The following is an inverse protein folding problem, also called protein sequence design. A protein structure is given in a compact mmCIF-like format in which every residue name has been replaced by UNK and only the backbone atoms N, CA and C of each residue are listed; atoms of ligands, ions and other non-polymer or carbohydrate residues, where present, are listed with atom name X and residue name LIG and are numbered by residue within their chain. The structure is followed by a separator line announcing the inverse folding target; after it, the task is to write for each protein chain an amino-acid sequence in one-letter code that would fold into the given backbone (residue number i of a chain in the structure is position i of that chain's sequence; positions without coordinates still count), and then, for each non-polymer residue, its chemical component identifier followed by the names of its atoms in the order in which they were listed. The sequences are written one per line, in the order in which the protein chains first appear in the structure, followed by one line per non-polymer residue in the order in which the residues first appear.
data_IF_853594153477
#
_entry.id   IF_853594153477
#
_cell.length_a   1.000
_cell.length_b   1.000
_cell.length_c   1.000
_cell.angle_alpha   90.00
_cell.angle_beta   90.00
_cell.angle_gamma   90.00
#
_symmetry.space_group_name_H-M   'P 1'
#
loop_
_entity.id
_entity.type
_entity.pdbx_description
1 polymer ?
#
# COMPACT_ATOMS: atom_id res chain seq x y z
N UNK A 1 25.24 -0.66 1.43
CA UNK A 1 24.51 0.43 1.05
C UNK A 1 23.72 1.22 2.49
N UNK A 2 23.71 2.27 1.81
CA UNK A 2 23.13 3.61 3.01
C UNK A 2 21.54 3.54 2.53
N UNK A 3 20.38 2.85 3.63
CA UNK A 3 19.43 3.20 3.50
C UNK A 3 18.25 4.74 3.43
N UNK A 4 18.11 5.58 2.59
CA UNK A 4 16.83 6.47 2.59
C UNK A 4 15.50 6.29 2.14
N UNK A 5 14.66 6.62 3.02
CA UNK A 5 13.14 6.28 2.78
C UNK A 5 12.67 7.67 2.06
N UNK A 6 11.27 7.38 1.32
CA UNK A 6 11.14 8.60 0.19
C UNK A 6 8.98 8.18 0.59
N UNK A 7 9.12 9.21 1.35
CA UNK A 7 7.78 9.61 1.87
C UNK A 7 6.59 9.60 0.50
N UNK A 8 6.11 8.24 0.54
CA UNK A 8 5.04 8.52 -0.47
C UNK A 8 3.58 9.45 -0.03
N UNK A 9 3.51 9.74 0.87
CA UNK A 9 2.26 10.33 1.40
C UNK A 9 2.38 11.52 0.92
N UNK A 10 3.39 12.41 1.38
CA UNK A 10 3.62 13.67 1.34
C UNK A 10 3.35 14.56 -0.67
N UNK A 11 3.42 13.49 -1.27
CA UNK A 11 3.13 13.85 -2.50
C UNK A 11 2.73 12.96 -3.77
N UNK A 12 1.83 13.55 -4.58
CA UNK A 12 1.03 13.12 -5.55
C UNK A 12 1.90 13.30 -7.25
N UNK A 13 2.21 12.01 -7.87
CA UNK A 13 2.73 11.77 -8.91
C UNK A 13 3.91 11.09 -8.94
N UNK A 14 4.59 11.13 -10.21
CA UNK A 14 6.08 10.33 -10.32
C UNK A 14 6.91 11.29 -9.76
N UNK A 15 7.96 10.43 -8.82
CA UNK A 15 9.14 11.25 -8.47
C UNK A 15 10.29 10.20 -8.95
N UNK A 16 11.28 10.76 -9.32
CA UNK A 16 12.45 9.85 -9.70
C UNK A 16 13.79 10.18 -8.74
N UNK A 17 14.08 9.63 -7.68
CA UNK A 17 15.16 10.13 -6.72
C UNK A 17 16.77 9.19 -6.97
N UNK A 18 17.74 9.66 -7.80
CA UNK A 18 18.99 8.57 -7.30
C UNK A 18 20.17 9.29 -6.48
N UNK A 19 20.64 8.68 -5.81
CA UNK A 19 21.77 8.99 -4.57
C UNK A 19 22.55 7.85 -4.88
N UNK A 20 23.78 8.82 -5.07
CA UNK A 20 25.21 7.41 -5.72
C UNK A 20 25.38 6.71 -3.85
N UNK A 21 25.39 5.37 -3.92
CA UNK A 21 26.20 4.53 -2.71
C UNK A 21 24.57 3.99 -1.77
N UNK A 22 23.48 4.82 -2.95
CA UNK A 22 22.48 4.58 -1.38
C UNK A 22 21.13 3.85 -2.14
N UNK A 23 20.60 3.31 -1.54
CA UNK A 23 19.26 2.31 -1.86
C UNK A 23 18.21 3.62 -1.73
N UNK A 24 17.30 3.97 -2.13
CA UNK A 24 16.11 4.59 -1.88
C UNK A 24 14.47 3.46 -1.66
N UNK A 25 14.01 3.54 -0.73
CA UNK A 25 13.17 2.77 -0.69
C UNK A 25 12.01 3.75 -0.62
N UNK A 26 10.82 3.37 -0.96
CA UNK A 26 9.18 3.99 -1.07
C UNK A 26 9.01 3.80 0.37
N UNK A 27 8.17 4.31 1.00
CA UNK A 27 7.54 4.11 2.19
C UNK A 27 6.12 4.87 2.38
N UNK A 28 5.59 4.76 3.49
CA UNK A 28 3.94 5.35 3.26
C UNK A 28 3.05 4.14 3.25
N UNK A 29 1.83 4.77 3.87
CA UNK A 29 0.29 4.17 3.10
C UNK A 29 -0.18 5.01 2.32
N UNK A 30 -1.09 4.91 1.17
CA UNK A 30 -1.66 5.64 0.24
C UNK A 30 -2.97 4.93 -0.09
N UNK A 31 -4.32 5.57 -1.14
CA UNK A 31 -5.62 5.35 -1.23
C UNK A 31 -5.60 5.20 -2.88
N UNK A 32 -6.01 4.02 -3.58
CA UNK A 32 -5.91 4.14 -4.24
C UNK A 32 -7.72 3.67 -5.04
N UNK A 33 -8.10 4.46 -4.94
CA UNK A 33 -9.85 4.77 -5.04
C UNK A 33 -10.01 4.70 -6.51
N UNK A 34 -11.37 4.15 -6.83
CA UNK A 34 -11.75 4.49 -7.70
C UNK A 34 -12.51 5.26 -8.13
N UNK A 35 -13.09 5.82 -9.58
CA UNK A 35 -14.32 6.92 -9.23
C UNK A 35 -15.31 6.62 -9.88
N UNK A 36 -16.90 6.76 -8.52
CA UNK A 36 -18.02 6.31 -8.49
C UNK A 36 -18.54 6.01 -9.54
N UNK A 37 -18.10 6.00 -10.53
CA UNK A 37 -18.74 6.07 -12.12
C UNK A 37 -18.42 4.32 -12.64
N UNK A 38 -17.28 3.60 -11.86
CA UNK A 38 -16.76 2.90 -12.34
C UNK A 38 -17.24 1.57 -11.49
N UNK A 39 -18.13 1.87 -10.37
CA UNK A 39 -18.88 0.84 -9.23
C UNK A 39 -20.04 0.16 -10.71
N UNK A 40 -19.81 -0.95 -9.94
CA UNK A 40 -20.19 -1.83 -10.84
C UNK A 40 -20.94 -3.46 -10.12
N UNK A 41 -21.71 -4.31 -10.78
CA UNK A 41 -21.81 -5.51 -9.83
C UNK A 41 -21.24 -6.63 -9.15
N UNK A 42 -20.30 -6.73 -10.56
CA UNK A 42 -18.75 -7.60 -9.74
C UNK A 42 -18.40 -6.76 -8.41
N UNK A 43 -17.93 -5.74 -8.69
CA UNK A 43 -17.57 -5.02 -6.49
C UNK A 43 -18.46 -5.21 -6.06
N UNK A 44 -19.87 -5.23 -5.78
CA UNK A 44 -20.88 -5.22 -5.28
C UNK A 44 -21.05 -6.90 -4.78
N UNK A 45 -20.67 -7.62 -5.41
CA UNK A 45 -20.45 -9.11 -5.37
C UNK A 45 -19.11 -9.36 -4.53
N UNK A 46 -18.00 -8.63 -5.20
CA UNK A 46 -16.66 -8.51 -3.89
C UNK A 46 -17.09 -8.37 -2.19
N UNK A 47 -17.93 -7.48 -2.26
CA UNK A 47 -17.97 -6.69 -1.10
C UNK A 47 -18.93 -7.73 -0.29
N UNK A 48 -20.32 -8.37 -1.21
CA UNK A 48 -21.13 -9.47 -0.29
C UNK A 48 -20.41 -10.80 0.58
N UNK A 49 -19.77 -11.40 -1.08
CA UNK A 49 -19.28 -12.44 -1.63
C UNK A 49 -18.24 -12.47 -0.58
N UNK A 50 -17.12 -11.66 -0.25
CA UNK A 50 -15.88 -12.03 -0.04
C UNK A 50 -15.06 -11.05 1.05
N UNK A 51 -15.88 -10.49 1.33
CA UNK A 51 -15.73 -9.17 2.26
C UNK A 51 -14.80 -8.22 1.68
N UNK A 52 -14.16 -7.99 0.46
CA UNK A 52 -13.42 -6.89 -0.18
C UNK A 52 -14.43 -5.93 -0.45
N UNK A 53 -14.26 -5.08 0.15
CA UNK A 53 -15.27 -3.58 -0.51
C UNK A 53 -14.36 -2.67 -0.93
N UNK A 54 -14.16 -2.28 -2.53
CA UNK A 54 -13.35 -1.76 -3.35
C UNK A 54 -13.49 0.11 -3.03
N UNK A 55 -12.66 1.12 -2.78
CA UNK A 55 -12.53 1.99 -2.12
C UNK A 55 -13.27 2.89 -3.29
N UNK A 56 -13.61 4.01 -2.88
CA UNK A 56 -14.44 4.64 -3.88
C UNK A 56 -13.95 6.24 -3.38
N UNK A 57 -13.78 6.89 -4.41
CA UNK A 57 -13.59 8.27 -4.31
C UNK A 57 -14.66 8.72 -3.23
N UNK A 58 -15.88 8.73 -2.92
CA UNK A 58 -16.86 8.92 -2.65
C UNK A 58 -17.15 8.93 -0.74
N UNK A 59 -15.96 7.44 -0.33
CA UNK A 59 -15.96 6.82 0.41
C UNK A 59 -14.41 6.70 0.88
N UNK A 60 -13.65 7.50 1.34
CA UNK A 60 -12.12 7.29 1.24
C UNK A 60 -11.72 7.50 2.80
N UNK A 61 -11.57 6.03 3.20
CA UNK A 61 -10.89 5.66 4.42
C UNK A 61 -10.17 6.41 5.01
N UNK A 62 -9.87 6.74 6.85
CA UNK A 62 -8.48 7.52 7.10
C UNK A 62 -7.69 6.43 7.69
N UNK A 63 -6.77 6.38 7.17
CA UNK A 63 -5.42 5.86 7.60
C UNK A 63 -4.90 6.27 8.91
N UNK A 64 -4.62 5.31 9.56
CA UNK A 64 -4.07 5.55 11.12
C UNK A 64 -2.82 4.81 11.19
N UNK A 65 -1.74 4.53 9.73
CA UNK A 65 -0.83 3.74 10.24
C UNK A 65 -0.26 4.71 8.79
N UNK A 66 1.51 3.63 8.94
CA UNK A 66 2.53 4.12 8.01
C UNK A 66 3.25 2.86 7.42
N UNK A 67 3.52 2.58 6.14
CA UNK A 67 4.28 1.24 5.75
C UNK A 67 5.44 1.51 5.01
N UNK A 68 6.78 0.75 5.39
CA UNK A 68 6.93 0.46 5.01
C UNK A 68 7.99 -0.96 4.37
N UNK A 69 7.89 -1.27 3.29
CA UNK A 69 7.77 -0.64 2.03
C UNK A 69 6.30 0.36 1.56
N UNK A 70 6.41 0.91 0.87
CA UNK A 70 5.26 1.60 0.67
C UNK A 70 3.85 0.91 0.16
N UNK A 71 2.26 0.86 0.30
CA UNK A 71 1.20 0.12 0.18
C UNK A 71 0.44 0.79 -0.50
N UNK A 72 -0.01 0.65 -1.36
CA UNK A 72 -0.89 1.36 -1.92
C UNK A 72 -2.72 0.72 -1.82
N UNK A 73 -3.05 1.28 -0.75
CA UNK A 73 -4.48 0.28 -0.06
C UNK A 73 -5.74 0.87 -1.30
N UNK A 74 -6.18 -0.30 -1.82
CA UNK A 74 -7.18 -0.59 -3.13
C UNK A 74 -9.09 -1.07 -2.53
N UNK A 75 -8.81 -2.05 -1.43
CA UNK A 75 -9.97 -2.05 -0.52
C UNK A 75 -9.90 -2.60 1.01
N UNK A 76 -10.80 -2.31 1.55
CA UNK A 76 -11.22 -2.25 3.15
C UNK A 76 -12.15 -4.03 3.17
N UNK A 77 -12.07 -4.17 4.17
CA UNK A 77 -12.54 -5.27 4.71
C UNK A 77 -13.99 -5.13 5.77
N UNK A 78 -15.01 -5.72 5.78
CA UNK A 78 -16.02 -5.53 7.38
C UNK A 78 -15.25 -5.49 8.85
N UNK A 79 -14.03 -5.66 9.23
CA UNK A 79 -13.51 -6.09 10.25
C UNK A 79 -12.57 -5.18 10.13
N UNK A 80 -12.22 -3.96 9.72
CA UNK A 80 -11.26 -3.06 9.62
C UNK A 80 -10.48 -3.55 8.98
N UNK A 81 -9.90 -4.36 8.17
CA UNK A 81 -8.98 -4.19 7.68
C UNK A 81 -8.46 -4.05 6.48
N UNK A 82 -7.39 -3.75 5.69
CA UNK A 82 -6.98 -3.09 4.47
C UNK A 82 -6.31 -4.09 3.57
N UNK A 83 -6.76 -3.93 2.11
CA UNK A 83 -5.85 -4.62 1.08
C UNK A 83 -5.52 -3.95 0.13
N UNK A 84 -4.21 -3.70 -0.21
CA UNK A 84 -3.19 -3.03 -1.23
C UNK A 84 -1.92 -4.01 -1.87
N UNK A 85 -1.77 -3.03 -3.22
CA UNK A 85 -0.34 -3.25 -3.27
C UNK A 85 0.69 -2.78 -3.00
N UNK A 86 2.07 -3.95 -2.56
CA UNK A 86 3.10 -3.34 -2.40
C UNK A 86 3.76 -2.95 -3.16
N UNK A 87 4.35 -1.81 -3.01
CA UNK A 87 5.45 -0.80 -4.34
C UNK A 87 6.63 -1.24 -3.43
N UNK A 88 7.39 -2.95 -3.86
CA UNK A 88 9.07 -3.16 -4.06
C UNK A 88 9.62 -1.75 -5.02
N UNK A 89 10.57 -2.13 -5.13
CA UNK A 89 11.60 -1.96 -6.29
C UNK A 89 11.32 -2.64 -7.28
N UNK A 90 9.84 -3.17 -7.90
CA UNK A 90 9.16 -3.43 -8.75
C UNK A 90 9.27 -3.09 -9.87
N UNK A 91 9.86 -3.69 -11.16
CA UNK A 91 9.66 -2.45 -12.23
C UNK A 91 8.38 -2.36 -13.25
N UNK A 92 7.28 -3.13 -12.55
CA UNK A 92 5.70 -2.88 -13.43
C UNK A 92 5.36 -3.01 -11.85
N UNK A 93 3.92 -2.76 -12.03
CA UNK A 93 2.70 -2.22 -11.17
C UNK A 93 1.99 -3.88 -10.87
N UNK A 94 2.07 -4.95 -12.25
CA UNK A 94 1.51 -6.19 -12.40
C UNK A 94 1.65 -7.11 -11.54
N UNK A 95 3.46 -7.04 -11.57
CA UNK A 95 4.04 -7.82 -10.83
C UNK A 95 4.32 -7.90 -9.34
N UNK A 96 3.54 -6.70 -8.73
CA UNK A 96 3.81 -5.90 -7.59
C UNK A 96 2.48 -6.79 -6.35
N UNK A 97 3.01 -7.72 -5.40
CA UNK A 97 2.44 -8.14 -4.64
C UNK A 97 0.79 -8.10 -4.15
N UNK A 98 -0.14 -8.68 -3.56
CA UNK A 98 -0.82 -7.83 -2.68
C UNK A 98 -1.34 -8.26 -1.20
N UNK A 99 -0.81 -7.54 -0.25
CA UNK A 99 -1.22 -7.51 1.49
C UNK A 99 -2.54 -7.48 1.89
N UNK A 100 -2.87 -7.83 2.77
CA UNK A 100 -3.54 -7.93 3.72
C UNK A 100 -3.02 -6.90 5.31
N UNK A 101 -3.75 -6.07 5.62
CA UNK A 101 -3.12 -5.36 6.87
C UNK A 101 -4.11 -5.68 7.77
N UNK A 102 -4.33 -6.30 9.29
CA UNK A 102 -5.62 -6.18 9.96
C UNK A 102 -5.67 -5.37 10.47
N UNK A 103 -6.58 -5.32 11.66
CA UNK A 103 -6.98 -3.82 12.61
C UNK A 103 -5.88 -3.57 13.43
N UNK A 104 -5.12 -5.16 13.66
CA UNK A 104 -3.80 -5.12 14.89
C UNK A 104 -2.31 -5.26 14.07
N UNK A 105 -2.67 -4.26 13.15
CA UNK A 105 -1.32 -3.93 12.47
C UNK A 105 -0.24 -4.95 11.86
N UNK A 106 -1.08 -6.70 11.67
CA UNK A 106 -0.51 -7.88 11.48
C UNK A 106 -0.39 -7.87 9.82
N UNK A 107 0.82 -7.60 9.42
CA UNK A 107 0.73 -8.47 7.91
C UNK A 107 0.55 -9.36 7.05
N UNK A 108 0.30 -9.72 6.01
CA UNK A 108 -0.10 -10.55 5.39
C UNK A 108 0.12 -10.83 4.02
N UNK A 109 1.21 -11.37 3.23
CA UNK A 109 1.10 -11.54 1.56
C UNK A 109 -0.47 -12.56 1.90
N UNK A 110 -1.44 -12.13 0.66
CA UNK A 110 -2.57 -12.70 0.16
C UNK A 110 -2.72 -13.44 -1.63
N UNK A 111 -1.68 -12.81 -1.69
CA UNK A 111 -1.85 -12.86 -3.65
C UNK A 111 -0.37 -12.85 -4.01
N UNK A 112 0.54 -13.12 -5.38
CA UNK A 112 1.59 -12.56 -5.97
C UNK A 112 1.31 -11.67 -6.84
N UNK A 113 0.08 -10.84 -7.58
CA UNK A 113 -0.66 -10.15 -8.01
C UNK A 113 -1.54 -9.68 -8.22
N UNK A 114 -1.99 -8.58 -8.57
CA UNK A 114 -3.47 -8.43 -8.45
C UNK A 114 -4.37 -8.58 -9.56
N UNK A 115 -3.50 -9.86 -11.16
CA UNK A 115 -4.51 -10.50 -11.46
C UNK A 115 -4.59 -11.83 -10.88
N UNK A 116 -3.77 -12.57 -10.33
CA UNK A 116 -3.71 -13.35 -9.56
C UNK A 116 -4.85 -13.47 -8.51
N UNK A 117 -5.09 -12.21 -7.84
CA UNK A 117 -5.68 -11.96 -6.55
C UNK A 117 -7.13 -12.03 -7.19
N UNK A 118 -7.44 -11.50 -7.88
CA UNK A 118 -8.79 -11.39 -8.89
C UNK A 118 -9.55 -12.67 -9.17
N UNK A 119 -8.54 -13.52 -9.45
CA UNK A 119 -8.79 -14.96 -10.07
C UNK A 119 -8.94 -15.93 -8.79
N UNK A 120 -8.72 -15.73 -7.79
CA UNK A 120 -8.62 -16.15 -6.21
C UNK A 120 -9.13 -15.49 -5.64
N UNK A 121 -10.06 -14.51 -5.71
CA UNK A 121 -10.76 -13.88 -4.85
C UNK A 121 -12.09 -14.58 -3.88
N UNK A 122 -12.60 -15.30 -3.99
CA UNK A 122 -13.03 -16.17 -3.54
C UNK A 122 -12.57 -17.18 -2.41
N UNK A 123 -11.43 -17.15 -2.47
CA UNK A 123 -10.47 -18.12 -1.29
C UNK A 123 -9.47 -16.87 -0.82
N UNK A 124 -9.57 -15.83 -1.31
CA UNK A 124 -8.25 -15.04 -0.46
C UNK A 124 -7.30 -15.25 0.53
N UNK A 125 -8.69 -15.54 1.97
CA UNK A 125 -8.38 -15.44 3.51
C UNK A 125 -7.68 -16.66 3.50
N UNK A 126 -7.79 -17.89 2.94
CA UNK A 126 -6.80 -19.53 2.91
C UNK A 126 -5.81 -18.91 2.45
N UNK A 127 -5.00 -18.36 1.29
CA UNK A 127 -4.09 -17.95 1.38
C UNK A 127 -3.18 -16.88 1.71
N UNK A 128 -3.62 -16.67 3.04
CA UNK A 128 -3.19 -15.47 3.94
C UNK A 128 -1.65 -15.94 4.50
N UNK A 129 -0.32 -15.40 4.00
CA UNK A 129 0.43 -15.90 4.72
C UNK A 129 1.25 -14.91 5.63
N UNK A 130 1.66 -15.18 6.90
CA UNK A 130 2.51 -13.55 7.23
C UNK A 130 3.52 -13.07 6.66
N UNK A 131 3.85 -12.07 6.89
CA UNK A 131 4.96 -11.22 5.57
C UNK A 131 5.46 -9.96 6.70
N UNK A 132 6.91 -10.12 6.68
CA UNK A 132 7.76 -9.73 7.22
C UNK A 132 8.96 -8.54 6.20
N UNK A 133 8.70 -8.75 5.28
CA UNK A 133 9.02 -7.22 4.79
C UNK A 133 8.48 -6.61 4.65
N UNK A 134 7.25 -6.11 5.37
CA UNK A 134 6.65 -4.67 5.15
C UNK A 134 6.90 -4.62 6.81
N UNK A 135 7.01 -3.41 7.23
CA UNK A 135 6.70 -3.04 8.36
C UNK A 135 5.35 -2.00 8.78
N UNK A 136 4.51 -2.36 9.76
CA UNK A 136 3.43 -1.71 9.49
C UNK A 136 3.93 -0.85 10.94
N UNK A 137 3.79 0.10 10.88
CA UNK A 137 4.05 1.71 12.02
C UNK A 137 2.71 2.12 12.29
N UNK A 138 2.71 2.73 13.67
CA UNK A 138 1.41 3.20 13.82
C UNK A 138 1.29 4.63 13.76
N UNK A 139 2.65 5.28 13.00
CA UNK A 139 2.37 6.57 12.76
C UNK A 139 3.93 7.02 11.63
N UNK A 140 3.79 7.75 10.93
CA UNK A 140 5.16 8.45 10.40
C UNK A 140 6.09 8.70 11.34
N UNK A 141 5.73 9.51 12.72
CA UNK A 141 6.62 9.70 13.50
C UNK A 141 7.64 8.85 14.04
N UNK A 142 6.33 7.76 14.27
CA UNK A 142 6.89 6.15 15.04
C UNK A 142 8.47 5.86 13.89
N UNK A 143 8.15 5.70 12.96
CA UNK A 143 8.84 5.31 11.76
C UNK A 143 9.95 6.48 11.62
N UNK A 144 10.02 7.38 11.85
CA UNK A 144 11.07 8.59 11.74
C UNK A 144 12.23 8.64 13.00
N UNK A 145 11.57 7.44 14.02
CA UNK A 145 12.38 7.64 15.31
C UNK A 145 13.52 6.40 14.91
N UNK A 146 13.33 5.76 13.46
CA UNK A 146 14.63 4.63 13.53
C UNK A 146 15.24 4.51 11.71
N UNK A 147 14.21 5.34 10.90
CA UNK A 147 14.24 5.44 9.48
C UNK A 147 14.63 6.78 9.09
N UNK A 148 15.93 7.30 8.36
CA UNK A 148 16.00 8.73 7.81
C UNK A 148 15.16 8.54 6.54
N UNK A 149 14.26 9.73 6.33
CA UNK A 149 13.78 10.01 5.16
C UNK A 149 14.43 11.40 4.06
N UNK A 150 13.83 11.26 2.90
CA UNK A 150 14.48 12.39 2.64
C UNK A 150 13.48 13.32 2.61
N UNK A 151 14.14 14.71 2.81
CA UNK A 151 13.85 15.94 2.78
C UNK A 151 13.29 16.39 1.73
N UNK A 152 12.11 16.54 1.10
CA UNK A 152 12.25 17.17 -0.33
C UNK A 152 12.43 18.60 -0.43
N UNK A 153 12.21 19.16 0.40
CA UNK A 153 12.46 20.59 0.73
C UNK A 153 13.36 21.39 0.74
N UNK A 154 14.85 19.97 1.24
CA UNK A 154 15.83 20.18 0.47
C UNK A 154 16.42 20.46 -0.88
N UNK A 155 15.59 19.91 -1.73
CA UNK A 155 15.84 19.23 -3.38
C UNK A 155 14.97 20.22 -4.14
N UNK A 156 13.25 20.67 -3.45
CA UNK A 156 12.59 22.08 -4.31
C UNK A 156 13.07 23.28 -4.85
N UNK A 157 14.27 23.66 -4.38
CA UNK A 157 14.70 24.81 -4.66
C UNK A 157 15.99 24.41 -6.28
N UNK A 158 15.86 23.14 -6.39
CA UNK A 158 16.97 23.00 -7.75
C UNK A 158 15.67 22.75 -9.30
N UNK A 159 14.05 22.96 -8.87
CA UNK A 159 13.45 22.72 -9.64
C UNK A 159 12.86 24.22 -10.33
#
# INVERSE_FOLDING_TARGET
MRKIYLDRTAFSGAIGVNLEDTEIISAGTTINSMGVHDRNEEYQTYANDYDIQVIFDDDIPHLEFFTVPHVDIMAIDSKGGFVGIVYQQCDSESDAPICYINRDLECFIISENVEDFLSNIGTWQDNMKPYDKITVYRSKAEAETELEFIDLSDILPLL
#
